data_IF_392438848350
#
_entry.id   IF_392438848350
#
_cell.length_a   1.000
_cell.length_b   1.000
_cell.length_c   1.000
_cell.angle_alpha   90.00
_cell.angle_beta   90.00
_cell.angle_gamma   90.00
#
_symmetry.space_group_name_H-M   'P 1'
#
loop_
_entity.id
_entity.type
_entity.pdbx_description
1 polymer ?
#
# COMPACT_ATOMS: atom_id res chain seq x y z
N UNK A 1 18.74 -20.56 23.69
CA UNK A 1 18.34 -19.96 22.43
C UNK A 1 17.28 -19.08 22.02
N UNK A 2 16.03 -19.61 22.46
CA UNK A 2 14.46 -18.71 21.90
C UNK A 2 14.46 -17.54 22.48
N UNK A 3 15.19 -17.10 24.15
CA UNK A 3 15.22 -16.33 24.69
C UNK A 3 16.35 -14.77 24.16
N UNK A 4 17.18 -15.36 23.68
CA UNK A 4 17.96 -14.32 22.52
C UNK A 4 17.41 -13.56 21.51
N UNK A 5 16.64 -14.31 20.55
CA UNK A 5 15.99 -13.36 19.94
C UNK A 5 14.97 -12.33 20.18
N UNK A 6 14.24 -12.72 21.19
CA UNK A 6 13.11 -12.31 21.89
C UNK A 6 14.07 -10.91 22.99
N UNK A 7 15.05 -11.04 23.34
CA UNK A 7 15.79 -9.79 23.74
C UNK A 7 17.00 -8.91 22.90
N UNK A 8 16.96 -9.71 21.63
CA UNK A 8 17.26 -8.85 20.58
C UNK A 8 16.31 -7.85 20.25
N UNK A 9 15.20 -8.40 19.74
CA UNK A 9 14.06 -8.00 18.99
C UNK A 9 13.94 -7.00 20.41
N UNK A 10 13.55 -6.94 21.38
CA UNK A 10 12.76 -5.75 21.84
C UNK A 10 14.52 -4.60 22.02
N UNK A 11 15.84 -4.62 22.32
CA UNK A 11 17.00 -4.14 21.91
C UNK A 11 16.41 -3.54 20.29
N UNK A 12 16.72 -3.93 19.51
CA UNK A 12 15.91 -3.23 18.04
C UNK A 12 15.00 -2.11 18.45
N UNK A 13 13.71 -2.66 19.10
CA UNK A 13 12.64 -1.69 19.26
C UNK A 13 13.16 -0.42 20.51
N UNK A 14 14.29 -1.29 21.30
CA UNK A 14 14.35 0.17 21.89
C UNK A 14 15.80 0.98 21.32
N UNK A 15 16.32 0.69 20.74
CA UNK A 15 16.98 1.35 19.29
C UNK A 15 16.06 2.34 18.72
N UNK A 16 15.21 1.79 18.02
CA UNK A 16 14.58 2.97 17.42
C UNK A 16 13.09 3.12 18.01
N UNK A 17 12.98 3.17 18.93
CA UNK A 17 12.22 4.36 20.12
C UNK A 17 12.89 5.53 20.37
N UNK A 18 14.30 5.12 20.88
CA UNK A 18 15.46 6.51 21.25
C UNK A 18 15.87 7.37 19.63
N UNK A 19 15.99 6.48 18.31
CA UNK A 19 16.56 6.90 17.56
C UNK A 19 15.18 8.23 17.13
N UNK A 20 13.57 7.91 17.14
CA UNK A 20 12.45 8.81 17.01
C UNK A 20 12.80 10.00 17.86
N UNK A 21 13.46 9.65 18.88
CA UNK A 21 13.00 10.87 20.35
C UNK A 21 14.13 11.95 19.71
N UNK A 22 14.96 11.91 18.47
CA UNK A 22 15.90 12.57 18.49
C UNK A 22 15.26 13.75 17.23
N UNK A 23 14.18 12.89 16.68
CA UNK A 23 13.45 14.11 15.62
C UNK A 23 12.58 14.53 15.90
N UNK A 24 12.03 15.01 17.24
CA UNK A 24 10.82 16.35 17.70
C UNK A 24 11.39 17.35 16.54
N UNK A 25 10.50 17.42 15.82
CA UNK A 25 10.43 18.72 15.26
C UNK A 25 9.75 19.49 15.96
N UNK A 26 9.86 20.33 16.27
CA UNK A 26 9.15 21.55 17.15
C UNK A 26 8.59 22.48 16.04
N UNK A 27 7.05 22.32 15.39
CA UNK A 27 6.56 22.96 14.54
C UNK A 27 5.66 23.66 15.77
N UNK A 28 5.93 24.94 15.75
CA UNK A 28 5.04 26.20 16.83
C UNK A 28 4.52 26.42 15.99
N UNK A 29 2.62 25.88 15.73
CA UNK A 29 1.73 26.85 15.06
C UNK A 29 0.51 27.23 16.19
N UNK A 30 1.01 27.91 16.95
CA UNK A 30 -0.33 27.84 18.11
C UNK A 30 -1.17 28.96 17.37
N UNK A 31 -1.59 28.39 16.24
CA UNK A 31 -2.64 28.78 15.67
C UNK A 31 -4.10 28.86 16.32
N UNK A 32 -4.39 27.42 16.80
CA UNK A 32 -5.16 26.24 17.50
C UNK A 32 -5.96 27.88 18.70
N UNK A 33 -6.99 28.34 18.19
CA UNK A 33 -7.84 28.31 18.97
C UNK A 33 -9.09 29.55 18.75
N UNK A 34 -10.33 29.29 18.24
CA UNK A 34 -11.53 30.10 18.82
C UNK A 34 -12.57 28.78 18.58
N UNK A 35 -13.06 28.28 19.75
CA UNK A 35 -13.79 26.81 19.55
C UNK A 35 -13.13 26.05 19.82
N UNK A 36 -14.46 25.02 21.01
CA UNK A 36 -14.51 23.94 21.39
C UNK A 36 -13.16 22.75 20.55
N UNK A 37 -12.91 21.34 20.96
CA UNK A 37 -12.07 20.47 20.10
C UNK A 37 -13.46 20.08 18.83
N UNK A 38 -14.83 19.70 19.44
CA UNK A 38 -15.60 19.42 18.61
C UNK A 38 -16.24 20.83 17.63
N UNK A 39 -16.30 21.35 17.40
CA UNK A 39 -15.88 22.89 16.91
C UNK A 39 -15.20 22.92 15.96
N UNK A 40 -13.89 22.55 16.14
CA UNK A 40 -13.00 23.03 15.41
C UNK A 40 -12.77 21.71 14.08
N UNK A 41 -13.22 20.38 15.05
CA UNK A 41 -13.02 18.77 13.87
C UNK A 41 -14.43 19.26 12.71
N UNK A 42 -15.64 20.18 13.48
CA UNK A 42 -16.70 19.98 12.46
C UNK A 42 -15.89 21.03 11.50
N UNK A 43 -15.80 22.37 11.86
CA UNK A 43 -14.85 23.42 11.28
C UNK A 43 -14.24 23.00 9.96
N UNK A 44 -12.69 22.21 10.43
CA UNK A 44 -11.95 21.48 9.28
C UNK A 44 -12.98 20.18 8.45
N UNK A 45 -13.79 19.58 8.93
CA UNK A 45 -14.27 18.53 7.75
C UNK A 45 -15.31 19.42 6.90
N UNK A 46 -15.60 20.19 7.37
CA UNK A 46 -16.86 21.05 6.43
C UNK A 46 -15.46 21.66 5.11
N UNK A 47 -14.70 21.97 5.99
CA UNK A 47 -13.81 23.03 5.01
C UNK A 47 -12.89 21.82 3.81
N UNK A 48 -12.79 20.63 4.34
CA UNK A 48 -12.38 19.71 3.63
C UNK A 48 -13.40 19.16 2.62
N UNK A 49 -14.79 18.85 2.81
CA UNK A 49 -16.10 18.63 2.24
C UNK A 49 -16.12 19.85 1.22
N UNK A 50 -16.10 21.04 1.29
CA UNK A 50 -15.99 22.27 0.40
C UNK A 50 -14.71 21.84 -0.48
N UNK A 51 -13.74 21.42 -0.19
CA UNK A 51 -12.57 21.39 -1.41
C UNK A 51 -12.10 20.50 -2.25
N UNK A 52 -13.14 19.00 -1.28
CA UNK A 52 -13.15 17.83 -2.74
C UNK A 52 -14.27 18.22 -3.53
N UNK A 53 -15.12 18.39 -2.80
CA UNK A 53 -16.88 18.47 -3.89
C UNK A 53 -16.73 19.65 -4.62
N UNK A 54 -16.05 20.93 -4.17
CA UNK A 54 -15.95 22.26 -5.35
C UNK A 54 -14.48 21.87 -6.22
N UNK A 55 -13.76 22.37 -5.56
CA UNK A 55 -12.18 22.83 -6.65
C UNK A 55 -11.93 21.41 -6.85
N UNK A 56 -11.41 20.15 -6.58
CA UNK A 56 -10.84 19.35 -6.48
C UNK A 56 -11.80 18.64 -7.49
N UNK A 57 -12.63 18.56 -7.29
CA UNK A 57 -13.76 17.74 -8.31
C UNK A 57 -13.37 18.77 -9.48
N UNK A 58 -13.72 19.74 -9.78
CA UNK A 58 -13.67 20.38 -11.09
C UNK A 58 -12.14 20.10 -11.30
N UNK A 59 -11.03 20.15 -10.89
CA UNK A 59 -9.84 19.83 -11.25
C UNK A 59 -9.65 18.72 -11.59
N UNK A 60 -10.31 17.95 -10.83
CA UNK A 60 -10.15 16.07 -11.86
C UNK A 60 -10.67 15.58 -12.78
N UNK A 61 -11.85 16.51 -13.12
CA UNK A 61 -12.63 16.92 -14.11
C UNK A 61 -12.07 17.65 -15.86
N UNK A 62 -10.94 18.29 -15.40
CA UNK A 62 -10.39 19.74 -16.12
C UNK A 62 -9.05 18.48 -16.52
N UNK A 63 -8.50 17.69 -15.81
CA UNK A 63 -7.47 17.35 -16.09
C UNK A 63 -7.45 15.51 -16.51
N UNK A 64 -8.69 15.55 -16.34
CA UNK A 64 -9.44 14.31 -17.11
C UNK A 64 -9.51 14.45 -18.81
N UNK A 65 -10.34 15.36 -18.83
CA UNK A 65 -10.95 16.37 -20.09
C UNK A 65 -9.49 16.54 -20.89
N UNK A 66 -8.22 17.10 -20.38
CA UNK A 66 -7.17 17.59 -21.06
C UNK A 66 -6.33 15.97 -21.09
N UNK A 67 -6.47 15.28 -20.54
CA UNK A 67 -5.50 13.91 -20.87
C UNK A 67 -6.59 13.19 -22.18
N UNK A 68 -7.43 13.02 -21.94
CA UNK A 68 -8.71 12.77 -23.05
C UNK A 68 -8.08 13.58 -24.54
N UNK A 69 -8.24 14.59 -24.67
CA UNK A 69 -7.80 15.97 -25.94
C UNK A 69 -6.31 15.31 -26.42
N UNK A 70 -5.38 15.00 -25.19
CA UNK A 70 -3.79 14.97 -25.77
C UNK A 70 -4.09 13.07 -26.02
N UNK A 71 -4.72 12.16 -26.02
CA UNK A 71 -4.89 11.13 -26.14
C UNK A 71 -5.06 11.03 -27.41
N UNK A 72 -6.54 11.88 -28.08
CA UNK A 72 -6.44 11.85 -28.94
C UNK A 72 -5.91 12.63 -30.16
N UNK A 73 -5.45 13.67 -29.59
CA UNK A 73 -4.29 14.34 -30.37
C UNK A 73 -3.18 13.33 -31.33
N UNK A 74 -2.44 12.90 -30.09
CA UNK A 74 -1.45 11.82 -30.41
C UNK A 74 -2.43 10.49 -31.08
N UNK A 75 -3.33 10.27 -30.79
CA UNK A 75 -4.58 9.08 -31.94
C UNK A 75 -4.31 9.43 -33.38
N UNK A 76 -4.36 11.01 -33.75
CA UNK A 76 -4.78 11.56 -35.13
C UNK A 76 -3.23 11.85 -35.18
N UNK A 77 -2.42 11.93 -34.98
CA UNK A 77 -0.95 11.94 -35.50
C UNK A 77 -0.23 10.62 -35.62
N UNK A 78 0.11 10.12 -36.99
CA UNK A 78 0.39 9.03 -37.33
C UNK A 78 1.76 8.82 -36.75
N UNK A 79 2.08 7.76 -36.98
CA UNK A 79 3.40 6.64 -36.27
C UNK A 79 4.80 7.20 -37.23
N UNK A 80 4.54 7.44 -38.45
CA UNK A 80 5.38 7.90 -39.19
C UNK A 80 5.78 9.45 -39.60
N UNK A 81 4.61 9.75 -40.01
CA UNK A 81 4.93 11.82 -40.68
C UNK A 81 3.35 12.20 -39.60
N UNK A 82 4.29 12.72 -38.42
CA UNK A 82 3.34 14.05 -37.46
C UNK A 82 3.57 15.45 -38.56
N UNK A 83 2.71 16.03 -38.86
CA UNK A 83 2.44 17.42 -39.09
C UNK A 83 3.59 18.19 -38.37
N UNK A 84 4.32 19.48 -38.76
CA UNK A 84 4.99 20.03 -37.58
C UNK A 84 3.46 21.10 -36.12
N UNK A 85 2.46 21.12 -37.22
CA UNK A 85 0.95 21.24 -36.43
C UNK A 85 0.57 20.66 -35.75
N UNK A 86 0.43 19.25 -35.84
CA UNK A 86 0.30 18.16 -35.17
C UNK A 86 1.42 18.15 -33.91
N UNK A 87 2.34 18.17 -34.27
CA UNK A 87 3.46 18.74 -33.10
C UNK A 87 3.42 19.94 -32.21
N UNK A 88 3.15 20.49 -32.73
CA UNK A 88 2.96 21.79 -31.83
C UNK A 88 1.61 21.66 -31.08
N UNK A 89 0.72 21.03 -31.43
CA UNK A 89 -0.94 21.08 -31.10
C UNK A 89 -0.82 20.28 -30.06
N UNK A 90 -0.03 19.21 -30.21
CA UNK A 90 1.04 17.85 -29.20
C UNK A 90 1.61 18.29 -27.70
N UNK A 91 2.42 19.26 -28.03
CA UNK A 91 3.03 20.21 -27.34
C UNK A 91 2.30 21.03 -26.68
N UNK A 92 1.31 21.71 -26.69
CA UNK A 92 0.39 22.63 -25.94
C UNK A 92 -0.58 21.67 -25.00
N UNK A 93 -0.90 20.92 -25.73
CA UNK A 93 -2.12 20.24 -24.70
C UNK A 93 -1.23 19.35 -24.15
N UNK A 94 0.22 18.63 -24.12
CA UNK A 94 0.89 18.05 -22.36
C UNK A 94 1.15 19.67 -22.02
N UNK A 95 1.59 20.90 -22.00
CA UNK A 95 1.55 21.86 -21.04
C UNK A 95 0.21 21.99 -20.27
N UNK A 96 -0.55 21.94 -21.38
CA UNK A 96 -1.72 22.31 -20.51
C UNK A 96 -2.31 21.13 -19.67
N UNK A 97 -2.04 19.80 -19.86
CA UNK A 97 -2.40 18.67 -19.56
C UNK A 97 -1.20 18.56 -17.80
N UNK A 98 -0.12 19.44 -18.14
CA UNK A 98 0.94 19.60 -17.12
C UNK A 98 0.30 20.54 -15.79
N UNK A 99 0.17 21.70 -16.42
CA UNK A 99 -0.44 22.85 -15.81
C UNK A 99 -1.36 22.34 -14.53
N UNK A 100 -2.62 21.45 -15.66
CA UNK A 100 -3.93 21.05 -14.78
C UNK A 100 -3.23 20.10 -13.44
N UNK A 101 -2.48 18.59 -13.83
CA UNK A 101 -1.62 17.96 -12.70
C UNK A 101 -1.51 19.13 -11.74
N UNK A 102 0.12 19.99 -12.00
CA UNK A 102 0.14 20.99 -11.00
C UNK A 102 -0.67 21.43 -10.27
N UNK A 103 -1.90 22.35 -10.64
CA UNK A 103 -3.40 22.66 -9.74
C UNK A 103 -3.80 21.49 -9.00
N UNK A 104 -4.21 20.26 -9.25
CA UNK A 104 -4.63 19.58 -8.75
C UNK A 104 -3.25 19.03 -7.69
N UNK A 105 -2.44 18.39 -7.95
CA UNK A 105 -1.27 18.52 -7.06
C UNK A 105 -1.14 19.62 -5.77
N UNK A 106 -1.53 20.76 -5.86
CA UNK A 106 -1.60 21.90 -5.30
C UNK A 106 -2.82 21.31 -3.97
N UNK A 107 -3.79 21.31 -4.50
CA UNK A 107 -4.97 20.87 -3.80
C UNK A 107 -5.31 19.99 -3.35
N UNK A 108 -4.23 19.27 -3.50
CA UNK A 108 -3.76 17.57 -2.77
C UNK A 108 -3.19 17.68 -1.69
N UNK A 109 -2.09 19.09 -1.77
CA UNK A 109 -1.47 19.35 -0.62
C UNK A 109 -2.31 20.31 0.41
N UNK A 110 -3.00 21.37 -0.15
CA UNK A 110 -4.08 21.90 0.74
C UNK A 110 -4.86 20.98 1.89
N UNK A 111 -5.42 19.95 0.88
CA UNK A 111 -6.08 18.61 1.45
C UNK A 111 -5.39 18.48 2.88
N UNK A 112 -3.93 17.93 2.42
CA UNK A 112 -3.16 16.94 3.33
C UNK A 112 -2.80 17.88 4.68
N UNK A 113 -2.58 19.20 4.39
CA UNK A 113 -2.73 20.02 4.94
C UNK A 113 -4.20 20.35 6.19
N UNK A 114 -4.82 20.28 5.80
CA UNK A 114 -5.92 20.50 6.17
C UNK A 114 -6.55 19.30 7.24
N UNK A 115 -6.34 17.74 6.55
CA UNK A 115 -6.38 16.35 7.70
C UNK A 115 -4.76 16.43 8.83
N UNK A 116 -3.74 17.28 8.28
CA UNK A 116 -2.71 16.71 8.90
C UNK A 116 -3.56 18.16 10.54
N UNK A 117 -4.17 18.88 10.27
CA UNK A 117 -4.95 19.70 11.34
C UNK A 117 -6.23 18.89 12.35
N UNK A 118 -7.24 17.93 11.23
CA UNK A 118 -7.88 16.95 11.66
C UNK A 118 -7.18 15.99 12.52
N UNK A 119 -6.81 15.12 12.19
CA UNK A 119 -6.35 13.90 12.94
C UNK A 119 -5.89 13.87 13.85
N UNK A 120 -5.26 14.79 14.42
CA UNK A 120 -4.96 14.79 16.16
C UNK A 120 -5.88 15.08 16.78
N UNK A 121 -6.36 15.93 16.34
CA UNK A 121 -7.80 16.29 17.22
C UNK A 121 -8.92 14.86 17.54
N UNK A 122 -8.87 13.98 16.34
CA UNK A 122 -9.26 12.58 16.47
C UNK A 122 -8.42 11.79 17.83
N UNK A 123 -7.46 11.71 17.79
CA UNK A 123 -6.50 10.88 18.36
C UNK A 123 -6.31 9.31 18.11
N UNK A 124 -5.66 8.67 18.41
CA UNK A 124 -4.86 7.66 18.15
C UNK A 124 -6.15 6.36 18.28
N UNK A 125 -6.98 6.57 19.17
CA UNK A 125 -7.84 5.58 19.70
C UNK A 125 -9.48 5.62 19.15
N UNK A 126 -9.28 6.85 18.00
CA UNK A 126 -10.50 7.55 17.42
C UNK A 126 -10.91 6.38 16.64
N UNK A 127 -12.39 5.86 16.07
CA UNK A 127 -13.25 5.43 14.94
C UNK A 127 -12.52 5.51 13.45
N UNK A 128 -11.86 6.82 13.53
CA UNK A 128 -11.18 7.63 12.41
C UNK A 128 -10.09 6.10 11.64
N UNK A 129 -9.02 6.39 12.89
CA UNK A 129 -7.64 6.03 13.05
C UNK A 129 -8.21 4.57 12.57
N UNK A 130 -8.94 4.09 13.96
CA UNK A 130 -9.03 2.61 13.18
C UNK A 130 -9.80 1.98 11.30
N UNK A 131 -10.52 2.68 11.04
CA UNK A 131 -10.71 2.93 9.85
C UNK A 131 -9.80 3.07 8.65
N UNK A 132 -9.38 3.74 8.72
CA UNK A 132 -7.94 4.27 8.16
C UNK A 132 -7.08 3.62 8.24
N UNK A 133 -6.47 2.73 9.37
CA UNK A 133 -5.61 1.59 9.65
C UNK A 133 -5.98 0.19 8.65
N UNK A 134 -7.42 0.13 8.73
CA UNK A 134 -8.26 -0.33 8.18
C UNK A 134 -7.86 -0.37 6.72
N UNK A 135 -8.59 0.47 5.91
CA UNK A 135 -7.63 0.76 4.48
C UNK A 135 -6.93 0.92 4.44
N UNK A 136 -5.59 1.34 4.50
CA UNK A 136 -4.03 1.22 4.61
C UNK A 136 -3.68 -0.45 4.36
N UNK A 137 -4.30 -1.62 5.79
CA UNK A 137 -4.03 -2.68 5.48
C UNK A 137 -4.60 -3.34 4.03
N UNK A 138 -6.04 -3.20 3.64
CA UNK A 138 -6.84 -3.49 2.23
C UNK A 138 -5.86 -3.18 1.27
N UNK A 139 -5.62 -2.01 1.38
CA UNK A 139 -4.43 -1.37 0.04
C UNK A 139 -3.25 -2.37 -0.26
N UNK A 140 -2.52 -2.14 0.89
CA UNK A 140 -1.19 -2.93 0.75
C UNK A 140 -1.66 -4.46 0.08
N UNK A 141 -2.71 -5.20 1.02
CA UNK A 141 -2.81 -6.97 0.41
C UNK A 141 -3.09 -6.35 -1.06
N UNK A 142 -4.21 -5.89 -0.89
CA UNK A 142 -4.62 -5.34 -2.89
C UNK A 142 -3.66 -5.00 -3.85
N UNK A 143 -2.50 -4.65 -3.46
CA UNK A 143 -1.86 -4.33 -4.55
C UNK A 143 -0.39 -4.92 -4.92
N UNK A 144 -0.59 -6.13 -3.38
CA UNK A 144 0.28 -7.13 -3.66
C UNK A 144 -0.51 -8.30 -4.53
N UNK A 145 -1.95 -8.42 -4.29
CA UNK A 145 -2.70 -9.56 -5.18
C UNK A 145 -2.34 -8.65 -6.52
N UNK A 146 -2.88 -7.83 -7.01
CA UNK A 146 -2.11 -7.11 -8.17
C UNK A 146 -1.06 -7.45 -8.58
N UNK A 147 -0.18 -7.31 -8.30
CA UNK A 147 1.46 -7.20 -8.72
C UNK A 147 1.69 -9.03 -8.80
N UNK A 148 0.91 -9.51 -7.93
CA UNK A 148 1.36 -11.45 -7.86
C UNK A 148 0.57 -11.69 -9.27
N UNK A 149 -0.40 -11.69 -9.46
CA UNK A 149 -1.53 -11.60 -10.47
C UNK A 149 -0.81 -11.34 -11.94
N UNK A 150 -0.12 -9.57 -11.82
CA UNK A 150 0.69 -9.09 -13.10
C UNK A 150 2.02 -9.86 -13.28
N UNK A 151 2.54 -10.67 -12.50
CA UNK A 151 3.81 -11.55 -12.56
C UNK A 151 3.65 -12.90 -12.87
N UNK A 152 2.40 -13.54 -12.76
CA UNK A 152 2.08 -14.94 -12.77
C UNK A 152 1.20 -14.82 -14.24
N UNK A 153 0.69 -13.35 -14.68
CA UNK A 153 -0.04 -13.93 -15.88
C UNK A 153 1.35 -13.61 -16.90
N UNK A 154 2.12 -12.36 -16.83
CA UNK A 154 3.04 -12.62 -17.89
C UNK A 154 4.20 -14.17 -17.64
N UNK A 155 4.66 -14.55 -16.71
CA UNK A 155 5.47 -15.72 -16.21
C UNK A 155 4.81 -17.22 -17.41
N UNK A 156 2.83 -17.00 -17.46
CA UNK A 156 2.27 -18.73 -17.33
C UNK A 156 2.01 -18.09 -19.21
N UNK A 157 2.45 -16.43 -19.70
CA UNK A 157 2.66 -16.08 -21.18
C UNK A 157 3.49 -16.33 -21.81
N UNK A 158 4.76 -17.12 -21.01
CA UNK A 158 6.26 -17.50 -21.48
C UNK A 158 6.27 -18.58 -21.38
N UNK A 159 5.22 -19.30 -20.35
CA UNK A 159 5.57 -21.08 -20.33
C UNK A 159 4.57 -21.72 -20.97
N UNK A 160 3.61 -20.93 -22.32
CA UNK A 160 2.74 -21.59 -23.04
C UNK A 160 3.09 -22.38 -23.64
N UNK A 161 4.55 -22.22 -24.05
CA UNK A 161 5.48 -23.12 -25.16
C UNK A 161 6.09 -24.16 -24.42
N UNK A 162 5.76 -24.69 -23.29
CA UNK A 162 6.10 -25.95 -22.49
C UNK A 162 4.82 -26.53 -21.74
N UNK A 163 3.88 -26.47 -22.18
CA UNK A 163 2.56 -26.61 -21.06
C UNK A 163 1.88 -27.49 -22.59
N UNK A 164 1.49 -29.10 -22.11
CA UNK A 164 1.19 -29.85 -22.98
C UNK A 164 -0.37 -29.31 -22.88
N UNK A 165 -1.14 -29.22 -21.97
CA UNK A 165 -2.84 -29.23 -21.63
C UNK A 165 -2.79 -27.71 -21.03
N UNK A 166 -4.05 -27.07 -21.49
CA UNK A 166 -4.77 -25.81 -20.95
C UNK A 166 -5.19 -26.02 -19.61
N UNK A 167 -4.99 -27.23 -18.59
CA UNK A 167 -5.40 -27.35 -17.59
C UNK A 167 -3.74 -27.05 -16.67
N UNK A 168 -2.67 -27.10 -17.46
CA UNK A 168 -1.36 -27.49 -16.82
C UNK A 168 -0.94 -25.97 -16.61
N UNK A 169 -1.48 -24.91 -17.51
CA UNK A 169 -1.24 -23.77 -17.95
C UNK A 169 -2.04 -22.59 -16.87
N UNK A 170 -2.89 -23.42 -16.50
CA UNK A 170 -4.18 -22.91 -15.52
C UNK A 170 -3.84 -23.27 -14.03
N UNK A 171 -3.26 -24.45 -13.59
CA UNK A 171 -2.63 -24.80 -12.46
C UNK A 171 -0.90 -24.21 -12.31
N UNK A 172 -0.24 -24.19 -13.19
CA UNK A 172 1.13 -23.32 -13.51
C UNK A 172 0.93 -21.67 -12.56
N UNK A 173 -0.53 -21.29 -13.35
CA UNK A 173 -0.68 -19.84 -12.80
C UNK A 173 -0.86 -19.66 -11.66
N UNK A 174 -1.92 -20.04 -11.33
CA UNK A 174 -2.31 -20.72 -9.64
C UNK A 174 -1.54 -20.63 -8.69
N UNK A 175 -0.28 -21.36 -8.84
CA UNK A 175 0.86 -21.84 -8.13
C UNK A 175 1.66 -20.42 -8.58
N UNK A 176 2.02 -20.26 -8.93
CA UNK A 176 2.97 -18.68 -9.95
C UNK A 176 2.26 -17.66 -9.04
N UNK A 177 1.02 -17.40 -8.89
CA UNK A 177 0.24 -16.54 -8.48
C UNK A 177 0.05 -16.25 -6.78
N UNK A 178 0.08 -17.53 -6.34
CA UNK A 178 0.17 -18.07 -4.43
C UNK A 178 1.65 -18.34 -4.71
N UNK A 179 2.17 -18.05 -5.15
CA UNK A 179 4.02 -18.35 -4.54
C UNK A 179 4.33 -17.15 -4.33
N UNK A 180 3.85 -16.40 -5.58
CA UNK A 180 4.06 -14.43 -5.69
C UNK A 180 3.55 -13.99 -4.76
N UNK A 181 2.11 -14.26 -4.28
CA UNK A 181 1.74 -13.54 -3.49
C UNK A 181 2.21 -14.00 -2.11
N UNK A 182 2.56 -14.81 -1.82
CA UNK A 182 3.16 -15.58 -0.52
C UNK A 182 4.58 -14.78 -0.34
N UNK A 183 5.30 -14.41 -1.14
CA UNK A 183 6.55 -13.65 -1.00
C UNK A 183 6.69 -12.87 -1.23
N UNK A 184 5.49 -11.79 -1.45
CA UNK A 184 5.43 -10.29 -1.90
C UNK A 184 4.73 -10.05 -0.31
N UNK A 185 3.95 -10.77 -0.10
CA UNK A 185 3.23 -10.57 0.94
C UNK A 185 4.06 -9.72 2.31
N UNK A 186 5.21 -10.94 2.53
CA UNK A 186 6.35 -10.52 3.42
C UNK A 186 6.66 -8.99 3.46
N UNK A 187 7.24 -8.71 2.38
CA UNK A 187 7.39 -7.19 2.21
C UNK A 187 6.46 -6.12 2.50
N UNK A 188 4.90 -6.37 1.94
CA UNK A 188 4.05 -5.28 2.51
C UNK A 188 3.71 -5.68 3.72
N UNK A 189 3.79 -6.17 4.52
CA UNK A 189 3.60 -6.60 6.48
C UNK A 189 4.76 -5.89 6.86
N UNK A 190 6.30 -6.00 6.06
CA UNK A 190 7.51 -4.89 6.47
C UNK A 190 7.01 -3.56 6.54
N UNK A 191 6.54 -3.48 4.92
CA UNK A 191 6.29 -2.03 4.48
C UNK A 191 5.33 -1.20 5.21
N UNK A 192 4.13 -2.12 5.84
CA UNK A 192 3.12 -1.61 6.81
C UNK A 192 3.38 -1.53 8.02
N UNK A 193 4.46 -2.27 8.73
CA UNK A 193 5.10 -2.35 9.77
C UNK A 193 6.06 -0.96 10.57
N UNK A 194 7.02 -0.80 9.21
CA UNK A 194 7.86 -0.22 9.27
C UNK A 194 7.49 1.43 9.08
N UNK A 195 6.66 1.51 8.31
CA UNK A 195 6.58 3.13 7.50
C UNK A 195 5.00 3.49 7.59
N UNK A 196 4.04 2.57 6.92
CA UNK A 196 2.09 3.17 7.26
C UNK A 196 1.95 3.43 8.43
N UNK A 197 2.39 2.02 9.14
CA UNK A 197 2.08 1.94 10.65
C UNK A 197 2.10 3.62 11.60
N UNK A 198 3.53 3.56 11.47
CA UNK A 198 4.29 4.64 12.09
C UNK A 198 3.42 6.33 11.67
N UNK A 199 3.91 6.43 10.32
CA UNK A 199 3.31 7.72 9.83
C UNK A 199 2.06 7.87 10.43
N UNK A 200 1.17 7.16 10.09
CA UNK A 200 -0.57 7.11 10.61
C UNK A 200 -0.65 7.29 12.16
N UNK A 201 0.22 6.57 12.80
CA UNK A 201 0.20 7.05 14.66
C UNK A 201 0.48 8.43 14.45
N UNK A 202 1.87 8.74 14.04
CA UNK A 202 2.60 10.05 14.35
C UNK A 202 1.36 10.73 13.76
N UNK A 203 0.71 11.01 12.78
CA UNK A 203 -0.44 11.57 12.13
C UNK A 203 -1.30 11.93 13.41
N UNK A 204 -2.11 11.55 13.87
CA UNK A 204 -2.86 10.64 14.67
C UNK A 204 -2.07 11.45 16.58
N UNK A 205 -1.13 11.42 16.49
CA UNK A 205 -0.57 12.22 18.09
C UNK A 205 -0.77 13.52 17.76
N UNK A 206 -1.14 14.06 18.95
CA UNK A 206 -1.14 15.20 19.57
C UNK A 206 -0.45 16.09 20.72
N UNK A 207 0.65 14.94 21.08
CA UNK A 207 2.20 15.49 21.95
C UNK A 207 2.59 13.89 22.24
N UNK A 208 3.92 13.80 23.47
CA UNK A 208 4.59 13.05 23.70
C UNK A 208 3.60 12.13 25.01
N UNK A 209 2.55 12.35 25.49
CA UNK A 209 1.45 11.70 26.25
C UNK A 209 1.06 10.54 25.40
N UNK A 210 1.21 10.36 24.18
CA UNK A 210 0.48 9.28 23.26
C UNK A 210 1.89 7.98 22.47
N UNK A 211 2.91 8.45 23.14
CA UNK A 211 3.55 7.13 22.27
C UNK A 211 3.10 6.04 22.81
N UNK A 212 3.04 6.00 24.42
CA UNK A 212 2.61 4.61 24.76
C UNK A 212 1.33 4.34 24.17
N UNK A 213 -0.06 5.04 23.94
CA UNK A 213 -0.98 4.72 23.22
C UNK A 213 -0.41 4.16 21.78
N UNK A 214 0.16 4.95 21.09
CA UNK A 214 0.61 4.87 19.43
C UNK A 214 1.69 3.58 19.42
N UNK A 215 2.47 3.09 20.37
CA UNK A 215 2.98 1.88 20.68
C UNK A 215 2.49 0.80 20.78
N UNK A 216 1.14 0.96 21.66
CA UNK A 216 -0.18 -0.29 21.47
C UNK A 216 -0.41 -0.09 19.94
N UNK A 217 -1.63 0.76 19.55
CA UNK A 217 -1.68 1.21 18.59
C UNK A 217 -1.34 0.46 17.22
N UNK A 218 0.30 0.29 17.39
CA UNK A 218 1.02 -0.13 16.61
C UNK A 218 1.56 -1.76 16.45
N UNK A 219 1.42 -2.56 17.56
CA UNK A 219 1.53 -3.68 17.50
C UNK A 219 0.52 -4.40 17.53
N UNK A 220 -0.93 -3.53 17.72
CA UNK A 220 -2.42 -4.20 17.37
C UNK A 220 -2.25 -4.35 15.70
N UNK A 221 -2.00 -3.51 15.04
CA UNK A 221 -2.16 -3.15 13.75
C UNK A 221 -1.45 -4.10 13.39
N UNK A 222 0.27 -4.42 13.53
CA UNK A 222 1.29 -5.24 13.31
C UNK A 222 0.81 -6.35 13.26
N UNK A 223 0.40 -7.19 14.72
CA UNK A 223 -0.38 -8.20 14.62
C UNK A 223 -1.20 -8.83 13.77
N UNK A 224 -2.44 -8.06 13.27
CA UNK A 224 -3.48 -7.70 12.23
C UNK A 224 -2.63 -8.49 11.00
N UNK A 225 -1.69 -7.68 10.90
CA UNK A 225 -1.38 -7.35 9.19
C UNK A 225 -0.24 -9.10 9.12
N UNK A 226 0.52 -9.36 10.25
CA UNK A 226 0.92 -10.88 10.11
C UNK A 226 0.11 -12.22 10.49
N UNK A 227 -1.35 -11.74 10.91
CA UNK A 227 -2.33 -13.02 10.75
C UNK A 227 -1.90 -14.17 9.72
N UNK A 228 -2.04 -13.89 8.21
CA UNK A 228 -1.92 -14.54 7.19
C UNK A 228 -1.09 -15.01 6.90
N UNK A 229 0.54 -14.44 7.81
CA UNK A 229 1.30 -15.42 7.88
C UNK A 229 1.57 -16.03 8.84
N UNK A 230 1.27 -15.79 10.06
CA UNK A 230 1.02 -16.86 11.07
C UNK A 230 0.16 -17.97 10.59
N UNK A 231 -1.05 -17.45 10.01
CA UNK A 231 -2.16 -18.49 9.23
C UNK A 231 -1.18 -20.30 8.11
N UNK A 232 -0.52 -19.32 7.52
CA UNK A 232 0.32 -20.21 6.48
C UNK A 232 1.13 -21.00 7.09
N UNK A 233 2.60 -20.20 8.10
CA UNK A 233 3.64 -21.13 8.92
C UNK A 233 2.53 -22.02 9.66
N UNK A 234 1.74 -21.41 10.69
CA UNK A 234 0.87 -22.51 11.33
C UNK A 234 0.07 -23.39 10.89
N UNK A 235 -0.21 -23.52 9.80
CA UNK A 235 -0.89 -24.24 8.37
C UNK A 235 0.09 -25.54 7.96
N UNK A 236 1.30 -24.92 7.54
CA UNK A 236 2.55 -25.64 6.98
C UNK A 236 3.31 -26.86 8.44
N UNK A 237 3.37 -26.30 8.96
CA UNK A 237 3.84 -26.86 10.87
C UNK A 237 2.77 -27.93 10.97
N UNK A 238 1.39 -27.46 10.50
CA UNK A 238 0.41 -28.66 10.94
C UNK A 238 0.37 -29.83 9.90
N UNK A 239 0.68 -29.66 8.92
CA UNK A 239 0.28 -30.41 7.76
C UNK A 239 1.63 -31.11 7.98
N UNK A 240 2.93 -30.48 8.11
CA UNK A 240 4.28 -31.24 8.42
C UNK A 240 4.10 -32.19 9.83
N UNK A 241 3.24 -32.19 10.88
CA UNK A 241 3.26 -32.78 11.94
C UNK A 241 2.36 -33.92 11.65
N UNK A 242 1.34 -33.53 11.24
CA UNK A 242 0.57 -34.95 11.04
C UNK A 242 0.34 -35.48 9.66
N UNK A 243 1.00 -35.03 8.74
CA UNK A 243 0.93 -35.53 7.04
C UNK A 243 1.91 -35.70 6.31
N UNK A 244 3.30 -35.23 7.47
CA UNK A 244 4.57 -34.78 7.25
C UNK A 244 5.11 -36.50 6.49
N UNK A 245 4.69 -37.74 6.97
CA UNK A 245 5.16 -38.90 6.48
C UNK A 245 4.44 -39.36 5.17
N UNK A 246 3.39 -39.12 4.39
CA UNK A 246 2.53 -39.55 3.88
C UNK A 246 3.12 -38.74 2.25
N UNK A 247 3.56 -36.72 2.87
CA UNK A 247 3.67 -36.15 1.67
C UNK A 247 5.10 -36.50 1.44
N UNK A 248 6.47 -36.77 2.76
CA UNK A 248 7.95 -37.47 2.32
C UNK A 248 7.63 -38.41 1.42
N UNK A 249 6.61 -39.42 1.21
CA UNK A 249 6.35 -41.01 0.67
C UNK A 249 5.81 -40.34 -0.77
N UNK A 250 5.01 -39.15 -0.56
CA UNK A 250 4.09 -39.07 -1.94
C UNK A 250 5.36 -38.30 -3.07
N UNK A 251 6.61 -37.33 -2.52
CA UNK A 251 7.38 -36.99 -3.00
C UNK A 251 8.64 -37.47 -3.43
N UNK A 252 8.63 -39.23 -2.88
CA UNK A 252 9.31 -39.24 -3.23
C UNK A 252 9.27 -40.76 -4.36
N UNK A 253 7.72 -40.84 -4.50
CA UNK A 253 7.45 -41.50 -5.20
C UNK A 253 7.53 -40.85 -6.64
N UNK A 254 6.99 -39.58 -6.42
CA UNK A 254 7.22 -38.44 -7.41
C UNK A 254 8.53 -38.59 -8.21
N UNK A 255 9.55 -38.19 -7.21
CA UNK A 255 11.07 -38.14 -7.85
C UNK A 255 11.36 -39.71 -8.44
N UNK A 256 11.00 -41.29 -7.71
CA UNK A 256 11.48 -42.26 -8.36
C UNK A 256 10.62 -42.69 -9.56
N UNK A 257 9.36 -41.94 -10.06
CA UNK A 257 9.24 -41.96 -11.75
C UNK A 257 10.11 -40.77 -12.36
N UNK A 258 10.75 -39.91 -11.93
CA UNK A 258 10.81 -38.54 -12.75
C UNK A 258 12.42 -39.76 -12.97
N UNK A 259 12.69 -40.12 -12.21
CA UNK A 259 14.23 -40.87 -12.34
C UNK A 259 14.12 -42.08 -13.26
N UNK A 260 12.52 -42.44 -13.27
CA UNK A 260 12.84 -44.09 -14.49
C UNK A 260 12.37 -43.26 -15.43
N UNK A 261 11.86 -41.85 -16.04
CA UNK A 261 11.61 -41.42 -17.57
C UNK A 261 12.83 -40.78 -17.90
N UNK A 262 14.22 -40.90 -16.92
CA UNK A 262 14.93 -40.75 -17.44
C UNK A 262 16.19 -42.03 -17.77
#
# INVERSE_FOLDING_TARGET
MRCTYIAALLLLLLGTVQAATGVAAEYGDRSLAKGSRDEQIVFWEEEIDRLRGGDMAKAYQTLYSSQLALAEARKQSGWLFTSAEAKARIKMLDAEYEKNLAALTALKQEEERMLAKVKPLYGIVSRRFAQEQRHAIVDAVKQVQEMSYVQAWYNSLLDLGNSETLTDVIVGFLGQWLLGYVVMYHFAAVYYALWTAPWNIYAYSSGPSDVLVGVLAWCVCVAIMLLPVLALVGGCLYLRRYYGDRVAEALNRARNRERRRD
#
